data_IF_480630277498
#
_entry.id   IF_480630277498
#
_cell.length_a   1.000
_cell.length_b   1.000
_cell.length_c   1.000
_cell.angle_alpha   90.00
_cell.angle_beta   90.00
_cell.angle_gamma   90.00
#
_symmetry.space_group_name_H-M   'P 1'
#
loop_
_entity.id
_entity.type
_entity.pdbx_description
1 polymer ?
#
# COMPACT_ATOMS: atom_id res chain seq x y z
N UNK A 1 12.11 28.08 0.68
CA UNK A 1 10.56 27.86 0.25
C UNK A 1 10.35 26.30 0.64
N UNK A 2 10.02 26.31 1.92
CA UNK A 2 9.88 24.75 2.62
C UNK A 2 8.54 23.87 2.17
N UNK A 3 8.81 23.36 1.30
CA UNK A 3 7.88 22.22 0.45
C UNK A 3 7.33 21.41 1.52
N UNK A 4 5.56 21.56 1.59
CA UNK A 4 5.13 21.12 2.88
C UNK A 4 4.45 19.67 2.19
N UNK A 5 4.97 18.92 3.32
CA UNK A 5 5.16 17.38 3.21
C UNK A 5 3.63 16.78 3.38
N UNK A 6 2.86 17.56 3.80
CA UNK A 6 1.48 17.52 4.34
C UNK A 6 0.26 17.17 3.24
N UNK A 7 0.57 17.89 1.77
CA UNK A 7 -1.18 18.09 1.32
C UNK A 7 -0.83 17.25 0.14
N UNK A 8 -1.64 16.00 -0.02
CA UNK A 8 -2.05 15.56 -1.10
C UNK A 8 -3.09 15.30 -1.40
N UNK A 9 -4.67 15.99 -0.85
CA UNK A 9 -5.87 15.66 -0.28
C UNK A 9 -6.08 17.36 -0.57
N UNK A 10 -5.90 18.20 -1.98
CA UNK A 10 -6.16 19.02 -2.04
C UNK A 10 -8.07 19.79 -1.76
N UNK A 11 -8.44 21.08 -0.95
CA UNK A 11 -10.24 20.84 -0.88
C UNK A 11 -10.45 20.85 -2.29
N UNK A 12 -10.37 20.80 -3.54
CA UNK A 12 -10.87 21.15 -4.73
C UNK A 12 -10.47 19.19 -5.96
N UNK A 13 -10.35 18.55 -4.60
CA UNK A 13 -10.05 17.36 -5.90
C UNK A 13 -11.24 17.06 -5.86
N UNK A 14 -12.22 16.40 -7.06
CA UNK A 14 -12.86 16.01 -7.49
C UNK A 14 -13.05 14.34 -7.33
N UNK A 15 -14.20 13.45 -7.10
CA UNK A 15 -13.55 12.32 -7.18
C UNK A 15 -14.08 11.25 -8.69
N UNK A 16 -14.49 12.57 -9.25
CA UNK A 16 -14.57 12.61 -10.49
C UNK A 16 -13.50 12.68 -11.72
N UNK A 17 -12.86 11.68 -12.53
CA UNK A 17 -11.77 12.23 -13.58
C UNK A 17 -10.81 11.94 -12.78
N UNK A 18 -10.27 11.61 -12.01
CA UNK A 18 -9.52 11.74 -10.86
C UNK A 18 -8.01 11.15 -11.54
N UNK A 19 -7.70 11.12 -12.90
CA UNK A 19 -7.02 10.20 -13.88
C UNK A 19 -6.05 11.85 -14.18
N UNK A 20 -7.01 12.41 -14.60
CA UNK A 20 -6.99 14.26 -15.08
C UNK A 20 -5.83 14.93 -14.09
N UNK A 21 -5.82 14.73 -12.63
CA UNK A 21 -4.70 15.30 -12.09
C UNK A 21 -4.10 14.52 -11.31
N UNK A 22 -4.20 13.39 -11.88
CA UNK A 22 -3.07 11.77 -10.85
C UNK A 22 -1.97 12.67 -11.03
N UNK A 23 -1.14 13.13 -11.92
CA UNK A 23 0.19 14.06 -11.79
C UNK A 23 0.63 15.19 -11.14
N UNK A 24 -0.51 15.37 -10.37
CA UNK A 24 -0.26 15.85 -8.22
C UNK A 24 -0.31 15.44 -7.66
N UNK A 25 -0.67 14.02 -7.30
CA UNK A 25 -1.04 13.63 -6.42
C UNK A 25 0.26 12.57 -6.36
N UNK A 26 1.09 12.04 -4.57
CA UNK A 26 2.08 12.07 -4.42
C UNK A 26 2.07 10.52 -3.34
N UNK A 27 2.62 9.61 -3.38
CA UNK A 27 2.79 8.95 -2.44
C UNK A 27 3.09 9.80 -0.52
N UNK A 28 2.39 9.34 0.41
CA UNK A 28 2.23 10.14 1.80
C UNK A 28 2.86 9.07 2.99
N UNK A 29 3.57 9.05 3.29
CA UNK A 29 4.34 8.80 4.51
C UNK A 29 3.66 8.69 5.54
N UNK A 30 3.04 7.72 6.32
CA UNK A 30 2.04 7.81 7.44
C UNK A 30 2.73 6.54 8.36
N UNK A 31 4.00 6.04 8.50
CA UNK A 31 4.65 5.77 8.98
C UNK A 31 6.29 6.34 9.06
N UNK A 32 7.01 6.64 10.03
CA UNK A 32 8.47 7.49 9.33
C UNK A 32 9.61 6.77 10.95
N UNK A 33 11.03 6.42 10.27
CA UNK A 33 11.26 5.85 11.36
C UNK A 33 11.84 7.17 11.86
N UNK A 34 12.42 7.34 13.67
CA UNK A 34 12.82 8.54 13.71
C UNK A 34 14.31 9.24 13.56
N UNK A 35 14.41 10.32 13.03
CA UNK A 35 16.00 10.25 12.91
C UNK A 35 16.68 10.57 13.72
N UNK A 36 15.85 10.86 15.20
CA UNK A 36 16.74 10.67 16.33
C UNK A 36 17.41 8.70 17.31
N UNK A 37 16.30 7.89 16.35
CA UNK A 37 16.01 6.83 17.29
C UNK A 37 15.86 6.08 15.79
N UNK A 38 16.86 5.50 14.98
CA UNK A 38 17.03 4.91 13.54
C UNK A 38 15.72 3.33 13.90
N UNK A 39 15.92 2.86 15.18
CA UNK A 39 15.43 1.84 15.54
C UNK A 39 13.69 2.09 16.03
N UNK A 40 13.10 3.38 15.74
CA UNK A 40 11.90 3.69 16.25
C UNK A 40 11.22 4.38 15.17
N UNK A 41 9.87 4.29 15.15
CA UNK A 41 9.03 4.46 14.10
C UNK A 41 8.13 5.68 14.79
N UNK A 42 7.70 6.77 14.18
CA UNK A 42 6.74 7.26 14.65
C UNK A 42 5.24 7.48 13.82
N UNK A 43 4.17 7.26 14.53
CA UNK A 43 3.02 7.70 13.45
C UNK A 43 2.85 9.10 13.11
N UNK A 44 2.44 8.89 11.86
CA UNK A 44 1.86 10.71 11.53
C UNK A 44 0.23 10.67 11.42
N UNK A 45 -0.28 11.17 12.23
CA UNK A 45 -1.55 11.30 12.35
C UNK A 45 -1.99 12.26 11.29
N UNK A 46 -1.30 13.40 11.32
CA UNK A 46 -2.51 14.27 10.21
C UNK A 46 -1.77 14.20 8.57
N UNK A 47 -0.93 13.09 8.04
CA UNK A 47 -0.23 12.65 6.96
C UNK A 47 -1.41 11.54 6.96
N UNK A 48 -1.93 10.69 7.78
CA UNK A 48 -3.04 9.85 7.20
C UNK A 48 -4.30 10.51 7.22
N UNK A 49 -4.39 11.46 8.28
CA UNK A 49 -6.11 12.26 8.18
C UNK A 49 -6.17 13.19 7.06
N UNK A 50 -4.88 13.63 6.50
CA UNK A 50 -4.83 14.54 4.79
C UNK A 50 -5.86 13.80 3.92
N UNK A 51 -5.23 12.20 4.04
CA UNK A 51 -5.59 11.51 3.19
C UNK A 51 -7.06 10.89 2.94
N UNK A 52 -7.20 10.35 4.17
CA UNK A 52 -8.51 9.79 5.06
C UNK A 52 -9.58 10.44 5.23
N UNK A 53 -9.18 11.74 5.73
CA UNK A 53 -10.08 12.46 6.31
C UNK A 53 -10.95 13.79 5.38
N UNK A 54 -10.82 13.33 4.36
CA UNK A 54 -11.28 14.16 3.40
C UNK A 54 -13.20 14.23 3.01
N UNK A 55 -13.58 14.55 2.70
CA UNK A 55 -15.06 15.08 2.56
C UNK A 55 -16.08 14.01 1.72
N UNK A 56 -14.81 14.11 0.44
CA UNK A 56 -15.50 13.41 -0.91
C UNK A 56 -15.39 12.14 0.12
N UNK A 57 -14.60 11.24 0.37
CA UNK A 57 -15.22 10.26 0.57
C UNK A 57 -15.48 10.17 2.78
N UNK A 58 -15.62 10.79 2.78
CA UNK A 58 -16.86 10.76 4.37
C UNK A 58 -18.04 9.62 3.81
N UNK A 59 -17.96 8.77 4.84
CA UNK A 59 -19.14 7.68 4.89
C UNK A 59 -18.86 6.44 3.97
N UNK A 60 -17.93 6.63 3.15
CA UNK A 60 -17.48 5.58 2.42
C UNK A 60 -16.51 4.22 2.84
N UNK A 61 -16.64 3.31 2.40
CA UNK A 61 -15.98 1.95 2.84
C UNK A 61 -14.66 2.37 2.06
N UNK A 62 -13.70 1.95 3.42
CA UNK A 62 -12.77 2.23 2.48
C UNK A 62 -11.86 0.41 2.77
N UNK A 63 -10.52 0.63 1.69
CA UNK A 63 -10.11 -0.56 1.11
C UNK A 63 -8.59 -0.49 0.84
N UNK A 64 -7.77 -0.70 1.76
CA UNK A 64 -6.62 -0.61 1.70
C UNK A 64 -5.66 -1.93 1.27
N UNK A 65 -5.25 -1.67 0.10
CA UNK A 65 -4.23 -2.85 -0.75
C UNK A 65 -2.66 -2.49 -0.32
N UNK A 66 -2.25 -3.39 0.82
CA UNK A 66 -0.90 -3.15 1.11
C UNK A 66 0.04 -4.09 0.14
N UNK A 67 1.03 -3.46 -0.22
CA UNK A 67 2.18 -4.79 -1.00
C UNK A 67 3.22 -4.91 0.05
N UNK A 68 3.98 -6.18 0.71
CA UNK A 68 4.83 -6.54 1.25
C UNK A 68 5.63 -7.63 0.91
N UNK A 69 6.63 -7.61 1.52
CA UNK A 69 8.43 -8.07 1.06
C UNK A 69 9.13 -7.53 1.11
N UNK A 70 9.88 -8.65 0.79
CA UNK A 70 11.42 -8.47 0.87
C UNK A 70 12.25 -7.36 -0.09
N UNK A 71 13.26 -6.42 0.36
CA UNK A 71 13.21 -5.37 -0.08
C UNK A 71 14.42 -5.99 -1.42
N UNK A 72 13.78 -4.56 -2.58
CA UNK A 72 13.96 -4.72 -3.89
C UNK A 72 13.81 -5.74 -5.03
N UNK A 73 12.48 -6.17 -4.79
CA UNK A 73 11.82 -7.00 -5.12
C UNK A 73 10.24 -6.64 -6.00
N UNK A 74 10.89 -5.53 -6.45
CA UNK A 74 9.61 -5.14 -7.45
C UNK A 74 8.35 -3.92 -6.54
N UNK A 75 7.93 -4.09 -5.73
CA UNK A 75 7.35 -3.62 -4.87
C UNK A 75 6.58 -2.45 -4.81
N UNK A 76 7.38 -0.96 -5.09
CA UNK A 76 6.29 -0.19 -5.95
C UNK A 76 6.11 0.04 -7.22
N UNK A 77 7.11 -1.35 -8.36
CA UNK A 77 6.69 -0.91 -9.99
C UNK A 77 5.93 -1.89 -9.60
N UNK A 78 5.17 -2.58 -8.51
CA UNK A 78 3.88 -3.93 -8.87
C UNK A 78 2.27 -2.38 -8.52
N UNK A 79 3.15 -1.80 -7.42
CA UNK A 79 2.07 -0.62 -6.99
C UNK A 79 1.38 0.39 -7.85
N UNK A 80 2.57 0.83 -9.23
CA UNK A 80 2.26 1.61 -10.25
C UNK A 80 1.81 1.02 -11.07
N UNK A 81 1.69 -0.08 -11.25
CA UNK A 81 0.85 -0.70 -12.55
C UNK A 81 -0.51 -1.16 -11.20
N UNK A 82 -0.98 -1.12 -10.28
CA UNK A 82 -2.14 -1.42 -9.52
C UNK A 82 -2.92 0.31 -10.11
N UNK A 83 -1.83 1.25 -9.46
CA UNK A 83 -2.23 2.60 -9.56
C UNK A 83 -3.25 2.85 -10.92
N UNK A 84 -2.08 2.30 -11.94
CA UNK A 84 -2.48 2.51 -13.95
C UNK A 84 -4.28 1.62 -13.84
N UNK A 85 -3.74 0.51 -13.08
CA UNK A 85 -5.41 -0.19 -13.21
C UNK A 85 -6.57 0.45 -13.04
N UNK A 86 -6.24 0.87 -11.59
CA UNK A 86 -7.12 1.65 -10.87
C UNK A 86 -7.47 3.05 -11.02
N UNK A 87 -7.30 3.88 -11.94
CA UNK A 87 -6.87 5.17 -12.33
C UNK A 87 -7.85 4.69 -13.73
N UNK A 88 -7.53 3.54 -15.16
CA UNK A 88 -7.93 3.20 -15.66
C UNK A 88 -9.86 2.63 -15.65
N UNK A 89 -9.67 1.66 -14.15
CA UNK A 89 -11.16 1.44 -14.01
C UNK A 89 -12.03 3.10 -13.94
N UNK A 90 -11.25 3.66 -13.03
CA UNK A 90 -12.48 4.31 -12.68
C UNK A 90 -13.35 5.28 -13.96
N UNK A 91 -11.97 5.71 -14.96
CA UNK A 91 -12.26 6.42 -15.88
C UNK A 91 -13.47 5.75 -16.73
N UNK A 92 -13.42 4.66 -17.01
CA UNK A 92 -14.14 3.40 -18.05
C UNK A 92 -15.14 3.18 -17.18
N UNK A 93 -15.64 3.08 -16.04
CA UNK A 93 -17.18 3.10 -14.94
C UNK A 93 -17.70 4.60 -14.89
N UNK A 94 -16.70 5.58 -14.99
CA UNK A 94 -17.33 6.83 -14.70
C UNK A 94 -18.02 7.50 -16.20
N UNK A 95 -16.98 7.12 -17.29
CA UNK A 95 -17.76 7.53 -18.60
C UNK A 95 -18.32 6.05 -18.88
N UNK A 96 -18.91 5.01 -18.52
CA UNK A 96 -19.26 3.95 -19.31
C UNK A 96 -18.57 3.77 -20.53
N UNK A 97 -17.49 3.54 -20.41
CA UNK A 97 -16.47 3.17 -21.77
C UNK A 97 -16.07 1.94 -21.37
N UNK A 98 -15.59 0.77 -22.49
CA UNK A 98 -14.33 0.16 -22.42
C UNK A 98 -13.33 0.24 -21.78
N UNK A 99 -13.06 -1.03 -20.59
CA UNK A 99 -11.57 -0.42 -20.00
C UNK A 99 -10.90 -1.32 -20.78
N UNK A 100 -9.61 0.47 -20.77
CA UNK A 100 -8.78 0.67 -21.68
C UNK A 100 -7.24 0.73 -20.60
N UNK A 101 -6.70 0.11 -20.48
CA UNK A 101 -5.76 -0.14 -19.77
C UNK A 101 -4.38 -0.84 -20.04
N UNK A 102 -2.72 -0.03 -19.53
CA UNK A 102 -1.58 -0.88 -20.11
C UNK A 102 -1.41 -0.73 -21.36
N UNK A 103 -1.97 0.75 -21.97
CA UNK A 103 -1.35 1.20 -23.33
C UNK A 103 0.34 1.38 -23.69
N UNK A 104 0.67 1.14 -24.15
CA UNK A 104 2.61 1.57 -24.31
C UNK A 104 2.50 3.29 -24.09
N UNK A 105 1.51 4.17 -23.98
CA UNK A 105 2.11 5.19 -23.18
C UNK A 105 1.72 5.29 -21.85
N UNK A 106 1.63 4.52 -21.52
CA UNK A 106 1.54 4.52 -19.62
C UNK A 106 2.81 5.15 -19.04
N UNK A 107 2.74 6.20 -18.88
CA UNK A 107 3.61 6.80 -17.31
C UNK A 107 3.61 6.03 -16.35
N UNK A 108 4.23 5.33 -15.71
CA UNK A 108 4.64 4.76 -14.32
C UNK A 108 4.68 5.56 -13.56
N UNK A 109 4.33 6.73 -13.81
CA UNK A 109 4.81 7.68 -12.40
C UNK A 109 3.46 7.27 -11.05
N UNK A 110 3.94 7.58 -10.03
CA UNK A 110 3.44 7.09 -8.09
C UNK A 110 4.22 6.90 -7.43
N UNK A 111 4.73 5.59 -7.41
CA UNK A 111 5.43 5.50 -5.58
C UNK A 111 6.78 5.62 -6.25
N UNK A 112 7.79 6.19 -5.92
CA UNK A 112 8.59 6.46 -6.16
C UNK A 112 10.08 5.02 -6.04
N UNK A 113 10.31 4.80 -7.32
CA UNK A 113 10.94 3.72 -7.67
C UNK A 113 12.10 3.81 -7.99
N UNK A 114 13.22 3.33 -8.15
CA UNK A 114 14.66 3.55 -8.48
C UNK A 114 15.52 2.03 -8.60
N UNK A 115 15.78 1.61 -9.85
CA UNK A 115 16.76 0.74 -9.95
C UNK A 115 18.34 0.85 -9.68
N UNK A 116 18.17 0.71 -8.58
CA UNK A 116 19.67 0.80 -7.68
C UNK A 116 19.51 0.05 -6.56
N UNK A 117 20.88 0.33 -5.55
CA UNK A 117 21.53 -0.75 -4.41
C UNK A 117 21.23 0.33 -3.20
N UNK A 118 20.57 1.67 -3.38
CA UNK A 118 20.04 2.59 -1.82
C UNK A 118 19.02 2.24 -1.83
N UNK A 119 18.29 2.42 -0.42
CA UNK A 119 17.10 1.88 -0.18
C UNK A 119 16.43 2.90 -0.40
N UNK A 120 15.12 2.64 -0.89
CA UNK A 120 14.27 4.25 -1.43
C UNK A 120 12.64 4.24 -0.40
N UNK A 121 12.18 3.11 -0.15
CA UNK A 121 10.74 3.26 0.49
C UNK A 121 11.56 2.62 2.05
N UNK A 122 11.20 3.70 2.99
CA UNK A 122 11.31 3.81 4.49
C UNK A 122 9.98 3.69 5.43
N UNK A 123 9.70 3.36 5.96
CA UNK A 123 8.24 3.06 6.96
C UNK A 123 7.21 2.57 6.18
N UNK A 124 5.79 3.53 5.83
CA UNK A 124 4.83 2.80 5.31
C UNK A 124 4.43 4.13 4.94
N UNK A 125 4.33 3.82 3.33
CA UNK A 125 3.52 4.94 2.41
C UNK A 125 1.87 4.44 2.09
N UNK A 126 1.56 5.48 2.15
CA UNK A 126 -0.20 5.71 1.34
C UNK A 126 0.03 6.57 -0.01
N UNK A 127 -0.91 5.54 -1.33
CA UNK A 127 -1.33 6.81 -2.08
C UNK A 127 -1.89 7.97 -1.61
N UNK A 128 -1.66 9.41 -2.38
CA UNK A 128 -1.76 10.69 -1.71
C UNK A 128 -4.06 10.86 -1.86
N UNK A 129 -4.00 9.81 -2.49
CA UNK A 129 -5.70 10.49 -3.30
C UNK A 129 -6.51 8.80 -2.86
N UNK A 130 -7.20 8.81 -2.10
CA UNK A 130 -8.33 7.02 -2.34
C UNK A 130 -8.65 7.68 -3.87
N UNK A 131 -8.86 6.21 -4.46
CA UNK A 131 -9.51 5.73 -5.82
C UNK A 131 -10.32 5.71 -5.82
N UNK A 132 -11.60 6.59 -6.32
CA UNK A 132 -13.08 5.68 -5.99
C UNK A 132 -13.80 4.53 -7.12
N UNK A 133 -13.86 3.30 -6.75
CA UNK A 133 -14.31 2.28 -7.70
C UNK A 133 -15.27 1.82 -6.73
N UNK A 134 -16.36 1.33 -8.30
CA UNK A 134 -17.90 1.04 -8.30
C UNK A 134 -17.55 -0.50 -8.04
N UNK A 135 -18.21 -1.50 -7.15
CA UNK A 135 -18.30 -2.54 -6.85
C UNK A 135 -19.22 -3.41 -7.70
N UNK A 136 -19.29 -4.21 -8.27
CA UNK A 136 -20.35 -4.90 -8.90
C UNK A 136 -21.93 -5.09 -8.34
N UNK A 137 -21.79 -4.73 -7.04
CA UNK A 137 -23.24 -4.97 -6.35
C UNK A 137 -23.85 -3.37 -5.89
N UNK A 138 -22.73 -2.44 -6.94
CA UNK A 138 -23.39 -1.21 -6.91
C UNK A 138 -22.83 -0.34 -5.65
N UNK A 139 -21.97 -0.90 -4.85
CA UNK A 139 -21.72 -0.05 -3.41
C UNK A 139 -20.24 0.34 -4.44
N UNK A 140 -19.90 1.93 -3.83
CA UNK A 140 -18.59 2.55 -4.11
C UNK A 140 -17.70 3.29 -3.44
N UNK A 141 -16.67 1.96 -3.23
CA UNK A 141 -15.39 1.84 -1.93
C UNK A 141 -14.11 3.23 -2.72
N UNK A 142 -13.53 3.63 -1.52
CA UNK A 142 -11.86 4.46 -1.45
C UNK A 142 -11.16 3.72 -1.47
N UNK A 143 -10.35 3.13 -2.71
CA UNK A 143 -9.61 2.38 -2.81
C UNK A 143 -7.99 3.01 -2.16
N UNK A 144 -7.36 2.77 -1.52
CA UNK A 144 -6.16 3.49 -1.06
C UNK A 144 -4.62 2.02 -1.43
N UNK A 145 -3.96 2.35 -2.10
CA UNK A 145 -3.11 1.40 -2.05
C UNK A 145 -1.75 2.47 -0.87
N UNK A 146 -1.04 0.89 -0.44
CA UNK A 146 -0.16 0.87 0.44
C UNK A 146 1.16 0.62 0.36
N UNK A 147 2.13 1.36 0.60
CA UNK A 147 3.74 0.82 -0.04
C UNK A 147 4.28 0.50 1.49
N UNK A 148 4.93 -0.38 1.23
CA UNK A 148 5.73 -0.89 2.70
C UNK A 148 7.41 -0.99 2.83
N UNK A 149 8.42 -0.60 3.55
CA UNK A 149 9.94 -0.60 3.20
C UNK A 149 9.71 -2.47 3.38
N UNK A 150 11.05 -2.47 2.77
CA UNK A 150 11.12 -4.12 2.43
C UNK A 150 11.89 -4.56 3.52
N UNK A 151 11.58 -5.66 3.89
CA UNK A 151 12.69 -6.60 4.47
C UNK A 151 13.75 -6.90 4.10
N UNK A 152 14.56 -7.15 5.10
CA UNK A 152 16.28 -7.41 4.61
C UNK A 152 16.35 -8.80 4.47
N UNK A 153 16.76 -9.23 3.38
CA UNK A 153 17.04 -10.49 3.27
C UNK A 153 18.68 -10.98 3.71
N UNK A 154 19.48 -9.96 4.24
CA UNK A 154 20.68 -10.54 5.28
C UNK A 154 20.97 -9.23 6.20
N UNK A 155 21.02 -9.02 6.94
CA UNK A 155 22.47 -8.18 7.96
C UNK A 155 22.23 -7.06 8.42
N UNK A 156 21.28 -6.05 8.28
CA UNK A 156 21.55 -4.62 8.41
C UNK A 156 20.31 -3.67 8.89
N UNK A 157 19.14 -4.15 9.31
CA UNK A 157 18.50 -3.73 10.41
C UNK A 157 18.20 -4.83 11.14
N UNK A 158 17.57 -4.54 12.51
CA UNK A 158 17.35 -5.37 13.76
C UNK A 158 16.01 -6.23 12.95
N UNK A 159 16.11 -7.54 13.04
CA UNK A 159 14.55 -8.28 12.65
C UNK A 159 13.33 -7.62 12.92
N UNK A 160 12.93 -7.24 14.37
CA UNK A 160 12.42 -6.74 14.90
C UNK A 160 11.78 -5.60 14.39
N UNK A 161 12.21 -4.53 13.23
CA UNK A 161 11.74 -3.46 12.37
C UNK A 161 11.05 -4.01 11.55
N UNK A 162 11.67 -4.82 10.59
CA UNK A 162 10.73 -5.38 9.39
C UNK A 162 9.83 -5.86 10.54
N UNK A 163 9.72 -6.85 10.96
CA UNK A 163 8.04 -7.83 11.55
C UNK A 163 7.29 -6.54 11.94
N UNK A 164 7.88 -5.52 12.75
CA UNK A 164 6.76 -4.14 13.34
C UNK A 164 6.11 -3.47 11.77
N UNK A 165 7.01 -3.28 10.90
CA UNK A 165 6.27 -2.50 9.66
C UNK A 165 5.58 -3.77 8.77
N UNK A 166 5.57 -4.90 8.97
CA UNK A 166 4.78 -6.25 8.37
C UNK A 166 3.83 -6.22 9.29
N UNK A 167 3.32 -6.23 10.54
CA UNK A 167 2.49 -5.64 11.37
C UNK A 167 1.40 -4.80 11.10
N UNK A 168 2.20 -3.77 11.17
CA UNK A 168 1.19 -2.57 11.04
C UNK A 168 1.03 -2.86 9.42
N UNK A 169 1.34 -2.87 8.27
CA UNK A 169 0.67 -3.01 7.15
C UNK A 169 -0.39 -4.08 6.82
N UNK A 170 -0.17 -5.04 7.99
CA UNK A 170 -1.17 -5.66 7.89
C UNK A 170 -2.64 -5.66 8.70
N UNK A 171 -2.44 -5.34 9.94
CA UNK A 171 -3.08 -4.69 10.36
C UNK A 171 -4.07 -3.30 9.66
N UNK A 172 -3.61 -2.39 9.09
CA UNK A 172 -4.10 -1.40 8.55
C UNK A 172 -5.01 -1.70 6.95
N UNK A 173 -4.55 -3.00 6.46
CA UNK A 173 -4.61 -3.01 4.94
C UNK A 173 -6.15 -4.25 4.97
N UNK A 174 -6.57 -4.54 4.40
CA UNK A 174 -8.03 -4.85 3.71
C UNK A 174 -7.72 -6.31 3.56
N UNK A 175 -6.40 -6.11 2.22
CA UNK A 175 -5.87 -6.93 1.09
C UNK A 175 -3.95 -6.40 1.31
N UNK A 176 -2.95 -7.93 1.93
CA UNK A 176 -2.22 -7.73 2.24
C UNK A 176 -1.32 -8.74 1.10
N UNK A 177 -0.60 -8.37 0.23
CA UNK A 177 -0.13 -8.69 -1.04
C UNK A 177 1.09 -8.93 -0.50
N UNK A 178 1.66 -10.10 -0.58
CA UNK A 178 3.04 -10.69 -0.01
C UNK A 178 3.87 -11.24 -1.33
N UNK A 179 4.87 -10.08 -1.51
CA UNK A 179 5.53 -10.39 -2.88
C UNK A 179 6.92 -10.87 -2.36
N UNK A 180 6.47 -12.40 -2.64
CA UNK A 180 8.25 -13.13 -2.49
C UNK A 180 8.31 -13.71 -3.92
N UNK A 181 10.05 -13.28 -4.50
CA UNK A 181 10.57 -14.24 -5.54
C UNK A 181 11.31 -15.30 -5.02
N UNK A 182 10.92 -15.90 -6.17
CA UNK A 182 10.88 -17.35 -6.40
C UNK A 182 11.06 -18.30 -5.27
N UNK A 183 11.10 -18.34 -3.87
CA UNK A 183 10.47 -19.39 -3.05
C UNK A 183 10.43 -18.53 -2.00
N UNK A 184 8.56 -19.70 -1.22
CA UNK A 184 8.61 -19.37 0.13
C UNK A 184 9.45 -19.75 0.71
N UNK A 185 9.87 -18.88 1.82
CA UNK A 185 11.15 -19.67 2.58
C UNK A 185 10.57 -20.00 4.19
N UNK A 186 11.00 -20.24 5.09
CA UNK A 186 10.38 -20.65 6.70
C UNK A 186 10.34 -19.40 6.89
N UNK A 187 11.42 -18.50 6.99
CA UNK A 187 11.37 -17.05 7.44
C UNK A 187 10.34 -16.22 6.63
N UNK A 188 9.90 -16.71 5.47
CA UNK A 188 8.38 -15.69 5.21
C UNK A 188 7.14 -16.21 5.81
N UNK A 189 7.24 -17.37 6.37
CA UNK A 189 6.21 -17.92 6.96
C UNK A 189 6.47 -17.79 8.40
N UNK A 190 7.59 -17.40 9.27
CA UNK A 190 7.61 -16.80 10.44
C UNK A 190 7.38 -15.17 10.68
N UNK A 191 7.05 -14.43 9.69
CA UNK A 191 6.46 -13.39 10.03
C UNK A 191 5.02 -13.48 10.09
N UNK A 192 4.32 -14.58 9.83
CA UNK A 192 3.07 -14.87 9.79
C UNK A 192 2.73 -15.58 11.03
N UNK A 193 3.68 -16.06 11.60
CA UNK A 193 3.37 -16.52 13.20
C UNK A 193 2.95 -15.36 13.95
N UNK A 194 2.85 -13.98 13.61
CA UNK A 194 2.51 -13.10 14.28
C UNK A 194 0.90 -12.68 14.08
N UNK A 195 1.06 -13.10 13.36
CA UNK A 195 -0.92 -13.18 12.62
C UNK A 195 -1.31 -14.14 13.52
N UNK A 196 -0.85 -15.42 13.35
CA UNK A 196 -1.51 -16.69 13.99
C UNK A 196 -1.64 -16.14 15.44
N UNK A 197 -0.44 -15.52 16.19
CA UNK A 197 -0.39 -15.30 17.71
C UNK A 197 -1.63 -14.40 17.80
N UNK A 198 -1.67 -13.01 16.88
CA UNK A 198 -2.86 -12.06 17.61
C UNK A 198 -4.26 -12.95 16.92
N UNK A 199 -3.99 -13.54 15.91
CA UNK A 199 -5.36 -14.36 15.41
C UNK A 199 -5.96 -15.34 17.00
N UNK A 200 -5.17 -15.90 17.43
CA UNK A 200 -5.63 -16.43 18.88
C UNK A 200 -5.45 -15.76 19.81
N UNK A 201 -5.06 -14.54 20.06
CA UNK A 201 -5.69 -13.66 20.72
C UNK A 201 -6.86 -13.04 20.76
N UNK A 202 -7.08 -12.75 19.73
CA UNK A 202 -8.32 -12.55 19.39
C UNK A 202 -9.82 -13.26 19.46
N UNK A 203 -8.81 -14.63 19.09
CA UNK A 203 -9.94 -15.95 18.97
C UNK A 203 -10.36 -16.31 20.57
N UNK A 204 -9.49 -15.60 21.48
CA UNK A 204 -10.14 -16.37 23.00
C UNK A 204 -10.84 -15.25 23.27
N UNK A 205 -11.43 -13.81 22.39
CA UNK A 205 -12.55 -13.19 22.61
C UNK A 205 -13.15 -13.88 21.09
N UNK A 206 -13.41 -15.04 20.73
CA UNK A 206 -14.12 -14.83 19.41
C UNK A 206 -15.58 -15.00 19.27
N UNK A 207 -16.08 -15.17 20.60
CA UNK A 207 -17.96 -15.75 20.43
C UNK A 207 -18.26 -13.90 20.33
N UNK A 208 -17.59 -12.62 20.32
CA UNK A 208 -17.99 -11.63 20.18
C UNK A 208 -17.31 -10.55 18.80
N UNK A 209 -16.29 -11.39 18.14
CA UNK A 209 -15.61 -10.60 17.05
C UNK A 209 -15.41 -11.64 15.76
N UNK A 210 -15.48 -11.14 14.86
CA UNK A 210 -15.03 -11.72 13.17
C UNK A 210 -13.53 -11.51 12.99
N UNK A 211 -13.20 -12.89 12.38
CA UNK A 211 -11.81 -13.45 12.09
C UNK A 211 -11.31 -11.75 12.08
N UNK A 212 -9.96 -11.31 12.54
CA UNK A 212 -9.03 -10.24 11.97
C UNK A 212 -8.48 -9.70 11.38
N UNK A 213 -8.52 -10.36 10.34
CA UNK A 213 -8.05 -9.89 8.74
C UNK A 213 -8.58 -10.55 8.11
N UNK A 214 -9.15 -9.57 6.67
CA UNK A 214 -10.27 -10.13 5.84
C UNK A 214 -9.17 -10.80 4.97
N UNK A 215 -8.61 -10.33 3.76
CA UNK A 215 -7.70 -11.26 2.91
C UNK A 215 -6.26 -11.42 2.85
N UNK A 216 -5.34 -12.31 3.03
CA UNK A 216 -4.17 -11.98 2.38
C UNK A 216 -3.93 -13.10 1.20
N UNK A 217 -2.81 -12.21 0.91
CA UNK A 217 -2.79 -12.96 -0.99
C UNK A 217 -1.01 -12.93 -1.00
N UNK A 218 -0.55 -14.13 -1.71
CA UNK A 218 0.97 -14.16 -2.10
C UNK A 218 1.10 -14.23 -3.30
N UNK A 219 2.02 -13.30 -3.52
CA UNK A 219 2.37 -12.87 -5.15
C UNK A 219 4.08 -13.14 -5.25
N UNK A 220 4.15 -14.38 -6.70
CA UNK A 220 5.60 -15.12 -6.47
C UNK A 220 5.63 -14.70 -7.88
N UNK A 221 6.64 -13.80 -7.48
CA UNK A 221 7.53 -13.37 -8.83
C UNK A 221 8.70 -14.04 -9.03
N UNK A 222 8.68 -14.45 -10.40
CA UNK A 222 10.26 -15.13 -11.08
C UNK A 222 10.99 -14.24 -11.89
N UNK A 223 12.27 -14.30 -10.97
CA UNK A 223 13.49 -13.57 -11.79
C UNK A 223 13.91 -14.85 -13.02
N UNK A 224 13.77 -14.56 -14.37
CA UNK A 224 14.00 -15.59 -15.19
C UNK A 224 14.96 -14.71 -16.14
N UNK A 225 16.50 -14.36 -14.95
CA UNK A 225 17.17 -13.76 -16.04
C UNK A 225 18.27 -15.06 -16.06
N UNK A 226 18.02 -15.96 -16.96
CA UNK A 226 18.73 -17.05 -17.37
C UNK A 226 19.51 -16.56 -18.32
N UNK A 227 21.00 -15.79 -18.08
CA UNK A 227 21.67 -16.17 -19.45
C UNK A 227 21.70 -17.06 -19.61
#
# INVERSE_FOLDING_TARGET
MSFDLTAPFQAGFSTRDQIEHRHKVHPVQIIAPLSSQPNRYKFLENSLTSVLGHSSIANKKVVIISVAGAFRKGKSFLLNIFLDYLYSLQKSQQNDTTLEWLLDDSHLGGFHWRSGMKRDTAGIWIWGEPIMIEAANGETYAVVLMDTQGTVDNATLPYQMSSTIFALSTLFSSIQVYNIVETILEESLANLSLFVEYGRLVLDEANKFKPPFQVSKYFVSSNNNSK
#
